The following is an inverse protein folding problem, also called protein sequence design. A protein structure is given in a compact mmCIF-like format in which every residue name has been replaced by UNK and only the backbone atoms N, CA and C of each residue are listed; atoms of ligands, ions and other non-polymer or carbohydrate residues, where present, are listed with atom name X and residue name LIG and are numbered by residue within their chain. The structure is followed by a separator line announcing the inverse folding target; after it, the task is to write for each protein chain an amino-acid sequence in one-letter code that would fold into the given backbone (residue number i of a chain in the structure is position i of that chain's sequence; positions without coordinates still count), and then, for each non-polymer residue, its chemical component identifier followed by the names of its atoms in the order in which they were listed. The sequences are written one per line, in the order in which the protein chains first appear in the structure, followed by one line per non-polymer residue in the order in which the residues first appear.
data_IF_809537250257
#
_entry.id   IF_809537250257
#
_cell.length_a   1.000
_cell.length_b   1.000
_cell.length_c   1.000
_cell.angle_alpha   90.00
_cell.angle_beta   90.00
_cell.angle_gamma   90.00
#
_symmetry.space_group_name_H-M   'P 1'
#
loop_
_entity.id
_entity.type
_entity.pdbx_description
1 polymer ?
#
# COMPACT_ATOMS: atom_id res chain seq x y z
N UNK A 1 54.39 33.32 -14.41
CA UNK A 1 55.08 32.59 -13.85
C UNK A 1 53.73 32.47 -12.61
N UNK A 2 52.42 31.30 -13.44
CA UNK A 2 51.15 31.36 -12.60
C UNK A 2 51.76 29.86 -11.88
N UNK A 3 51.06 30.28 -10.68
CA UNK A 3 51.12 29.48 -9.28
C UNK A 3 50.20 27.63 -9.94
N UNK A 4 50.90 26.40 -9.45
CA UNK A 4 50.10 25.57 -9.37
C UNK A 4 49.66 25.62 -8.24
N UNK A 5 48.26 24.92 -7.58
CA UNK A 5 47.74 25.05 -6.98
C UNK A 5 46.82 23.39 -7.42
N UNK A 6 47.51 22.79 -6.07
CA UNK A 6 46.98 20.84 -6.60
C UNK A 6 45.80 21.12 -5.10
N UNK A 7 44.94 20.84 -5.42
CA UNK A 7 43.73 20.81 -4.84
C UNK A 7 43.47 18.55 -4.71
N UNK A 8 44.29 18.04 -3.77
CA UNK A 8 43.48 16.73 -2.95
C UNK A 8 42.25 16.72 -2.80
N UNK A 9 41.48 16.22 -3.40
CA UNK A 9 40.06 15.97 -2.62
C UNK A 9 40.03 14.17 -2.02
N UNK A 10 40.12 13.79 -1.13
CA UNK A 10 39.53 12.61 -0.60
C UNK A 10 37.97 12.39 0.00
N UNK A 11 37.00 11.73 -0.56
CA UNK A 11 35.92 11.02 0.06
C UNK A 11 35.15 10.68 -0.85
N UNK A 12 35.30 8.83 0.13
CA UNK A 12 34.47 7.79 -0.84
C UNK A 12 32.80 8.15 -0.79
N UNK A 13 32.55 7.06 -1.71
CA UNK A 13 31.00 6.73 -1.58
C UNK A 13 30.28 6.20 -2.95
N UNK A 14 30.68 4.87 -2.93
CA UNK A 14 30.05 3.92 -4.04
C UNK A 14 28.99 4.48 -5.22
N UNK A 15 29.03 4.54 -6.23
CA UNK A 15 28.17 3.94 -7.29
C UNK A 15 28.47 4.59 -8.67
N UNK A 16 28.66 3.72 -9.18
CA UNK A 16 28.55 3.68 -10.79
C UNK A 16 29.54 4.60 -11.40
N UNK A 17 30.88 4.17 -12.39
CA UNK A 17 31.86 4.45 -13.07
C UNK A 17 31.38 4.76 -14.33
N UNK A 18 30.08 5.75 -14.63
CA UNK A 18 29.68 6.17 -15.89
C UNK A 18 29.50 7.65 -16.11
N UNK A 19 30.29 8.54 -15.09
CA UNK A 19 30.66 9.89 -15.70
C UNK A 19 32.25 9.82 -15.82
N UNK A 20 32.14 9.83 -17.68
CA UNK A 20 32.47 11.52 -17.85
C UNK A 20 32.06 11.64 -19.80
N UNK A 21 31.38 10.22 -19.95
CA UNK A 21 30.78 10.00 -21.02
C UNK A 21 29.82 11.83 -21.50
N UNK A 22 30.00 12.40 -22.22
CA UNK A 22 28.99 13.37 -22.88
C UNK A 22 28.06 12.25 -23.77
N UNK A 23 26.58 12.81 -23.43
CA UNK A 23 25.33 12.30 -23.65
C UNK A 23 25.41 12.00 -25.29
N UNK A 24 25.13 10.72 -25.93
CA UNK A 24 25.09 11.52 -27.49
C UNK A 24 24.34 11.92 -27.62
N UNK A 25 25.43 12.34 -29.39
CA UNK A 25 24.63 13.67 -30.36
C UNK A 25 22.93 13.21 -30.23
N UNK A 26 22.45 14.50 -29.70
CA UNK A 26 20.60 14.75 -30.15
C UNK A 26 20.39 14.25 -28.22
N UNK A 27 20.85 14.31 -27.61
CA UNK A 27 20.16 14.20 -25.94
C UNK A 27 20.58 15.47 -25.33
N UNK A 28 18.86 16.27 -25.31
CA UNK A 28 18.64 17.47 -24.55
C UNK A 28 18.09 17.25 -23.34
N UNK A 29 18.70 17.72 -22.15
CA UNK A 29 18.67 17.70 -21.23
C UNK A 29 16.70 18.06 -20.24
N UNK A 30 16.11 17.21 -19.43
CA UNK A 30 14.88 17.66 -19.51
C UNK A 30 14.73 18.51 -18.73
N UNK A 31 15.71 19.21 -17.79
CA UNK A 31 15.72 20.27 -16.91
C UNK A 31 15.95 21.74 -17.27
N UNK A 32 16.11 22.02 -18.43
CA UNK A 32 17.18 22.95 -18.98
C UNK A 32 17.29 23.45 -20.19
N UNK A 33 16.85 21.94 -21.03
CA UNK A 33 16.39 21.78 -22.44
C UNK A 33 18.13 22.13 -23.47
N UNK A 34 19.14 22.27 -22.36
CA UNK A 34 20.54 22.40 -22.91
C UNK A 34 20.86 20.96 -23.64
N UNK A 35 21.26 20.81 -24.59
CA UNK A 35 22.33 19.20 -25.02
C UNK A 35 23.70 19.13 -24.37
N UNK A 36 24.55 18.21 -24.08
CA UNK A 36 25.88 18.21 -23.92
C UNK A 36 26.30 18.04 -22.46
N UNK A 37 25.00 17.71 -21.82
CA UNK A 37 25.17 16.96 -20.33
C UNK A 37 23.97 16.23 -19.68
N UNK A 38 24.30 14.92 -18.84
CA UNK A 38 23.24 14.10 -18.26
C UNK A 38 22.16 14.89 -17.24
N UNK A 39 20.87 14.87 -17.10
CA UNK A 39 20.18 15.56 -16.14
C UNK A 39 20.83 15.29 -14.46
N UNK A 40 21.29 14.35 -14.20
CA UNK A 40 22.14 14.18 -12.96
C UNK A 40 23.40 15.13 -12.68
N UNK A 41 24.03 15.96 -13.49
CA UNK A 41 25.17 16.56 -13.87
C UNK A 41 24.65 18.40 -14.41
N UNK A 42 23.27 18.20 -14.39
CA UNK A 42 22.80 19.54 -15.29
C UNK A 42 23.21 20.70 -14.00
N UNK A 43 23.94 21.62 -14.64
CA UNK A 43 24.05 23.06 -13.78
C UNK A 43 22.97 24.05 -13.31
N UNK A 44 21.86 23.83 -13.81
CA UNK A 44 20.94 24.51 -13.35
C UNK A 44 19.71 23.48 -12.33
N UNK A 45 20.66 22.51 -11.67
CA UNK A 45 19.90 21.56 -10.50
C UNK A 45 20.65 22.28 -9.43
N UNK A 46 19.58 22.68 -8.90
CA UNK A 46 19.79 23.66 -7.71
C UNK A 46 20.38 22.46 -6.98
N UNK A 47 21.38 22.45 -6.24
CA UNK A 47 22.04 20.62 -5.08
C UNK A 47 21.39 21.42 -4.00
N UNK A 48 19.66 20.95 -4.39
CA UNK A 48 18.99 21.04 -2.98
C UNK A 48 17.18 20.86 -3.32
N UNK A 49 17.19 19.55 -3.49
CA UNK A 49 15.73 19.45 -2.07
C UNK A 49 15.93 18.31 -1.65
N UNK A 50 16.07 18.07 -0.98
CA UNK A 50 15.70 16.49 0.36
C UNK A 50 15.37 15.98 -0.51
N UNK A 51 16.29 14.52 -0.28
CA UNK A 51 15.63 13.10 -0.14
C UNK A 51 14.65 13.45 0.42
N UNK A 52 13.36 13.23 -0.46
CA UNK A 52 11.72 12.80 0.10
C UNK A 52 12.22 11.58 1.18
N UNK A 53 12.69 11.54 2.26
CA UNK A 53 12.46 10.64 3.07
C UNK A 53 10.87 10.07 2.98
N UNK A 54 10.80 9.36 2.47
CA UNK A 54 9.63 8.58 2.76
C UNK A 54 9.25 8.41 4.68
N UNK A 55 8.68 9.98 4.90
CA UNK A 55 8.88 9.76 6.13
C UNK A 55 8.01 8.42 6.67
N UNK A 56 8.79 7.63 7.17
CA UNK A 56 7.98 6.59 8.50
C UNK A 56 7.14 7.31 8.89
N UNK A 57 6.50 8.36 8.88
CA UNK A 57 5.38 9.00 9.81
C UNK A 57 4.50 9.26 9.40
N UNK A 58 3.81 8.27 9.47
CA UNK A 58 2.31 8.89 10.05
C UNK A 58 2.23 7.88 11.09
N UNK A 59 3.34 7.58 11.76
CA UNK A 59 3.59 6.38 13.18
C UNK A 59 4.60 7.14 13.61
N UNK A 60 4.04 8.43 14.55
CA UNK A 60 5.35 8.49 15.86
C UNK A 60 4.41 7.70 16.82
N UNK A 61 5.64 7.15 17.34
CA UNK A 61 5.02 6.18 18.26
C UNK A 61 4.08 7.45 19.42
N UNK A 62 3.11 7.60 20.48
CA UNK A 62 2.77 8.24 21.24
C UNK A 62 3.21 7.13 22.27
N UNK A 63 4.40 7.88 22.98
CA UNK A 63 4.27 7.76 24.48
C UNK A 63 4.01 7.16 25.14
N UNK A 64 3.23 6.11 25.65
CA UNK A 64 1.80 6.01 26.77
C UNK A 64 0.24 5.97 26.90
N UNK A 65 0.36 5.44 24.96
CA UNK A 65 -0.76 4.09 24.40
C UNK A 65 0.27 3.07 24.31
N UNK A 66 -0.07 2.26 25.43
CA UNK A 66 0.07 0.90 25.50
C UNK A 66 -0.92 0.28 24.07
N UNK A 67 -0.38 -0.47 23.36
CA UNK A 67 -1.61 -1.27 22.03
C UNK A 67 -2.21 -2.17 23.04
N UNK A 68 -3.25 -2.18 22.47
CA UNK A 68 -4.43 -2.78 23.10
C UNK A 68 -4.08 -3.87 23.29
N UNK A 69 -4.16 -5.09 23.99
CA UNK A 69 -4.02 -6.31 24.21
C UNK A 69 -4.10 -7.00 22.60
N UNK A 70 -5.40 -6.44 22.38
CA UNK A 70 -5.66 -6.78 21.59
C UNK A 70 -5.03 -7.47 19.47
N UNK A 71 -4.33 -5.57 19.84
CA UNK A 71 -3.62 -5.30 18.54
C UNK A 71 -2.19 -6.00 18.66
N UNK A 72 -1.85 -6.37 20.34
CA UNK A 72 -0.72 -7.09 20.62
C UNK A 72 -1.00 -8.50 19.79
N UNK A 73 -2.15 -9.11 20.27
CA UNK A 73 -2.48 -10.41 19.71
C UNK A 73 -2.55 -10.64 18.43
N UNK A 74 -2.74 -9.53 17.67
CA UNK A 74 -2.95 -9.79 16.25
C UNK A 74 -1.53 -9.64 15.22
N UNK A 75 -0.93 -9.01 16.33
CA UNK A 75 0.27 -9.07 15.87
C UNK A 75 1.28 -10.16 15.93
N UNK A 76 0.83 -10.97 16.86
CA UNK A 76 2.04 -12.80 17.48
C UNK A 76 0.88 -12.91 16.09
N UNK A 77 -0.36 -13.32 15.86
CA UNK A 77 -0.96 -14.20 14.86
C UNK A 77 -0.57 -14.10 13.42
N UNK A 78 0.03 -12.23 12.86
CA UNK A 78 0.39 -12.07 12.10
C UNK A 78 1.86 -12.30 11.99
N UNK A 79 2.72 -12.84 12.57
CA UNK A 79 4.15 -13.21 12.51
C UNK A 79 4.35 -14.59 12.58
N UNK A 80 3.13 -15.33 13.07
CA UNK A 80 3.09 -16.92 13.37
C UNK A 80 2.80 -17.32 11.74
N UNK A 81 1.91 -16.87 10.80
CA UNK A 81 1.75 -16.58 9.24
C UNK A 81 3.02 -16.76 8.92
N UNK A 82 3.64 -15.52 8.94
CA UNK A 82 4.56 -15.63 8.18
C UNK A 82 5.72 -16.04 8.92
N UNK A 83 6.14 -16.52 9.55
CA UNK A 83 7.17 -18.06 10.46
C UNK A 83 6.48 -19.14 9.58
N UNK A 84 5.38 -19.64 9.31
CA UNK A 84 4.67 -20.18 9.03
C UNK A 84 5.15 -20.82 7.28
N UNK A 85 5.15 -19.90 6.67
CA UNK A 85 5.61 -19.87 5.00
C UNK A 85 7.14 -19.94 5.00
N UNK A 86 7.89 -18.98 5.85
CA UNK A 86 9.40 -19.22 5.75
C UNK A 86 9.66 -20.55 5.40
N UNK A 87 9.02 -21.14 6.29
CA UNK A 87 9.60 -22.52 6.69
C UNK A 87 9.14 -23.36 4.94
N UNK A 88 8.19 -22.97 4.47
CA UNK A 88 7.64 -24.11 3.57
C UNK A 88 8.77 -23.62 2.42
N UNK A 89 9.37 -22.51 2.18
CA UNK A 89 10.27 -22.24 0.69
C UNK A 89 11.95 -22.87 1.26
N UNK A 90 12.44 -23.18 2.42
CA UNK A 90 13.59 -23.83 2.54
C UNK A 90 13.65 -25.09 2.02
N UNK A 91 12.20 -25.94 2.28
CA UNK A 91 11.89 -27.27 1.57
C UNK A 91 11.99 -27.27 0.42
N UNK A 92 11.77 -26.47 -0.73
CA UNK A 92 12.08 -26.56 -1.93
C UNK A 92 13.21 -26.07 -2.70
N UNK A 93 14.70 -25.46 -1.73
CA UNK A 93 15.48 -24.80 -2.68
C UNK A 93 16.57 -26.32 -2.49
N UNK A 94 16.72 -27.71 -1.52
CA UNK A 94 17.17 -28.09 -1.42
C UNK A 94 17.12 -29.33 -2.33
N UNK A 95 15.61 -29.76 -2.72
CA UNK A 95 15.81 -30.71 -4.44
C UNK A 95 16.07 -30.61 -5.70
N UNK A 96 16.28 -29.06 -5.45
CA UNK A 96 16.94 -28.44 -7.11
C UNK A 96 18.48 -28.69 -7.30
N UNK A 97 19.14 -28.94 -6.59
CA UNK A 97 20.70 -29.03 -6.71
C UNK A 97 21.01 -30.33 -7.03
N UNK A 98 19.69 -31.48 -7.41
CA UNK A 98 21.31 -32.62 -7.89
C UNK A 98 20.30 -33.15 -9.29
N UNK A 99 19.83 -32.17 -9.99
CA UNK A 99 19.50 -31.89 -11.71
C UNK A 99 20.11 -31.18 -13.20
N UNK A 100 21.54 -31.07 -12.89
CA UNK A 100 22.47 -30.32 -13.75
C UNK A 100 23.54 -31.03 -14.17
N UNK A 101 23.12 -32.17 -15.04
CA UNK A 101 24.03 -32.89 -15.88
C UNK A 101 23.87 -33.50 -16.79
N UNK A 102 22.24 -33.52 -17.08
CA UNK A 102 22.06 -34.13 -18.66
C UNK A 102 21.47 -32.82 -19.54
N UNK A 103 21.64 -31.36 -19.68
CA UNK A 103 21.21 -30.50 -20.57
C UNK A 103 22.13 -29.82 -21.35
N UNK A 104 23.30 -30.73 -21.67
CA UNK A 104 24.47 -30.08 -23.00
C UNK A 104 23.42 -30.13 -24.41
N UNK A 105 22.18 -30.13 -24.24
CA UNK A 105 21.29 -30.64 -25.58
C UNK A 105 20.34 -28.96 -25.56
N UNK A 106 21.07 -28.22 -26.50
CA UNK A 106 21.04 -26.93 -26.64
C UNK A 106 19.69 -27.19 -27.87
N UNK A 107 18.93 -27.88 -28.86
CA UNK A 107 18.35 -28.28 -29.57
C UNK A 107 17.37 -28.70 -30.01
N UNK A 108 17.01 -29.91 -28.65
CA UNK A 108 15.37 -30.08 -28.36
C UNK A 108 14.77 -29.54 -27.47
N UNK A 109 13.81 -28.39 -27.63
CA UNK A 109 12.96 -28.02 -26.80
C UNK A 109 11.82 -28.85 -27.25
N UNK A 110 11.71 -29.74 -26.00
CA UNK A 110 10.33 -30.41 -25.61
C UNK A 110 8.94 -29.98 -25.88
N UNK A 111 8.53 -30.88 -27.19
CA UNK A 111 6.45 -29.59 -27.33
C UNK A 111 5.97 -30.36 -26.19
N UNK A 112 6.59 -31.15 -24.66
CA UNK A 112 5.68 -31.20 -23.78
C UNK A 112 5.52 -30.10 -22.85
N UNK A 113 6.43 -28.90 -23.29
CA UNK A 113 6.32 -27.74 -22.11
C UNK A 113 5.35 -26.97 -22.35
N UNK A 114 4.74 -26.80 -23.53
CA UNK A 114 3.33 -26.19 -24.32
C UNK A 114 2.36 -26.57 -23.68
N UNK A 115 1.95 -27.94 -23.61
CA UNK A 115 0.99 -28.91 -23.00
C UNK A 115 0.83 -28.28 -21.41
N UNK A 116 1.97 -28.84 -20.42
CA UNK A 116 1.64 -28.54 -19.43
C UNK A 116 1.19 -26.71 -19.12
N UNK A 117 2.19 -25.56 -19.87
CA UNK A 117 1.52 -24.26 -19.53
C UNK A 117 -0.05 -24.43 -20.10
N UNK A 118 -0.25 -24.84 -20.82
CA UNK A 118 -1.84 -24.97 -21.41
C UNK A 118 -3.15 -25.39 -19.76
N UNK A 119 -2.20 -26.71 -19.24
CA UNK A 119 -3.03 -27.47 -18.28
C UNK A 119 -3.27 -26.41 -16.78
N UNK A 120 -2.19 -25.44 -16.79
CA UNK A 120 -1.92 -24.78 -15.40
C UNK A 120 -2.84 -23.70 -15.63
N UNK A 121 -3.12 -22.94 -16.87
CA UNK A 121 -3.85 -22.13 -17.25
C UNK A 121 -5.79 -22.29 -17.02
N UNK A 122 -5.95 -23.84 -17.22
CA UNK A 122 -7.13 -23.98 -16.98
C UNK A 122 -7.23 -24.35 -15.52
N UNK A 123 -6.46 -24.49 -15.04
CA UNK A 123 -6.95 -25.23 -13.29
C UNK A 123 -6.91 -24.01 -12.31
N UNK A 124 -6.49 -22.51 -12.70
CA UNK A 124 -6.67 -21.58 -12.08
C UNK A 124 -7.87 -20.60 -12.44
N UNK A 125 -8.65 -20.95 -13.55
CA UNK A 125 -9.69 -20.49 -13.99
C UNK A 125 -10.89 -20.94 -13.35
N UNK A 126 -11.09 -22.55 -12.88
CA UNK A 126 -11.68 -23.23 -11.93
C UNK A 126 -11.93 -22.51 -10.51
N UNK A 127 -10.46 -22.44 -9.83
CA UNK A 127 -9.82 -22.29 -8.42
C UNK A 127 -10.83 -20.71 -8.45
N UNK A 128 -10.63 -19.94 -9.24
CA UNK A 128 -11.53 -18.55 -8.85
C UNK A 128 -12.31 -18.48 -9.11
N UNK A 129 -13.51 -19.24 -9.86
CA UNK A 129 -14.70 -19.12 -10.25
C UNK A 129 -15.42 -19.75 -8.76
N UNK A 130 -14.88 -20.67 -8.06
CA UNK A 130 -15.31 -21.22 -7.17
C UNK A 130 -15.04 -20.69 -5.91
N UNK A 131 -14.15 -19.69 -5.68
CA UNK A 131 -13.75 -18.55 -4.63
C UNK A 131 -14.93 -17.29 -4.66
N UNK A 132 -14.88 -16.48 -6.06
CA UNK A 132 -15.96 -16.07 -6.59
C UNK A 132 -17.26 -16.45 -5.86
N UNK A 133 -17.66 -17.52 -6.15
CA UNK A 133 -19.10 -18.26 -5.49
C UNK A 133 -19.17 -18.20 -4.72
N UNK A 134 -18.33 -18.54 -3.70
CA UNK A 134 -18.01 -18.88 -2.41
C UNK A 134 -18.13 -17.52 -1.15
N UNK A 135 -17.59 -16.19 -2.06
CA UNK A 135 -17.32 -14.97 -1.87
C UNK A 135 -18.92 -14.47 -1.50
N UNK A 136 -19.44 -14.64 -2.45
CA UNK A 136 -20.94 -13.89 -2.98
C UNK A 136 -22.14 -14.61 -2.01
N UNK A 137 -21.88 -16.36 -1.58
CA UNK A 137 -22.86 -16.42 -0.44
C UNK A 137 -22.78 -15.95 0.74
N UNK A 138 -21.20 -15.99 1.11
CA UNK A 138 -21.06 -15.29 2.20
C UNK A 138 -21.49 -13.55 2.46
N UNK A 139 -21.37 -13.11 1.52
CA UNK A 139 -22.32 -11.36 1.51
C UNK A 139 -23.84 -11.72 1.39
N UNK A 140 -24.57 -12.81 0.89
CA UNK A 140 -25.48 -12.96 1.14
C UNK A 140 -26.26 -13.48 2.52
N UNK A 141 -25.42 -14.01 3.67
CA UNK A 141 -25.83 -14.38 4.74
C UNK A 141 -25.27 -13.49 5.51
N UNK A 142 -24.38 -12.47 5.45
CA UNK A 142 -24.21 -11.67 6.12
C UNK A 142 -25.38 -10.17 6.18
N UNK A 143 -25.87 -9.98 4.96
CA UNK A 143 -27.12 -9.31 4.87
C UNK A 143 -27.91 -10.05 5.19
N UNK A 144 -28.43 -11.43 5.14
CA UNK A 144 -29.56 -11.84 5.66
C UNK A 144 -29.58 -11.73 7.39
N UNK A 145 -28.61 -11.69 7.84
CA UNK A 145 -28.25 -11.52 9.56
C UNK A 145 -28.44 -10.33 9.80
N UNK A 146 -27.49 -9.19 8.93
CA UNK A 146 -27.89 -7.88 9.84
C UNK A 146 -29.52 -7.43 9.13
N UNK A 147 -30.03 -7.70 8.37
CA UNK A 147 -31.63 -7.49 8.00
C UNK A 147 -32.56 -8.18 9.08
N UNK A 148 -32.18 -9.44 9.98
CA UNK A 148 -32.64 -10.09 11.06
C UNK A 148 -32.24 -9.01 12.19
N UNK A 149 -31.26 -8.86 12.51
CA UNK A 149 -30.90 -7.95 13.62
C UNK A 149 -31.58 -6.97 13.82
N UNK A 150 -31.75 -6.07 12.53
CA UNK A 150 -32.05 -4.92 12.44
C UNK A 150 -33.78 -4.92 13.14
N UNK A 151 -34.83 -5.90 12.36
CA UNK A 151 -35.57 -6.24 13.00
C UNK A 151 -36.09 -6.72 14.24
N UNK A 152 -35.29 -7.71 15.28
CA UNK A 152 -35.03 -7.29 16.47
C UNK A 152 -34.87 -6.29 17.03
N UNK A 153 -34.17 -5.63 16.53
CA UNK A 153 -33.74 -4.37 16.86
C UNK A 153 -34.82 -3.52 17.34
N UNK A 154 -35.54 -3.10 16.20
CA UNK A 154 -36.92 -2.59 16.13
C UNK A 154 -38.09 -2.71 16.76
N UNK A 155 -37.78 -4.53 17.21
CA UNK A 155 -38.87 -4.94 17.89
C UNK A 155 -39.07 -4.46 19.17
N UNK A 156 -37.60 -4.69 20.05
CA UNK A 156 -36.98 -4.65 21.44
C UNK A 156 -37.12 -2.85 21.86
N UNK A 157 -37.12 -2.02 20.78
CA UNK A 157 -36.92 -0.40 20.81
C UNK A 157 -38.93 -0.25 21.26
N UNK A 158 -39.43 -0.71 20.26
CA UNK A 158 -40.94 -1.27 20.36
C UNK A 158 -41.35 -0.91 21.58
N UNK A 159 -40.97 -2.50 22.58
CA UNK A 159 -41.14 -2.67 24.03
C UNK A 159 -40.61 -1.55 25.17
N UNK A 160 -39.55 -0.99 25.01
CA UNK A 160 -38.69 0.09 25.99
C UNK A 160 -40.12 0.90 25.82
N UNK A 161 -39.71 1.61 24.66
CA UNK A 161 -41.24 2.73 24.36
C UNK A 161 -42.33 2.91 24.91
N UNK A 162 -42.92 1.34 24.95
CA UNK A 162 -44.00 1.06 25.76
C UNK A 162 -43.85 1.36 27.00
N UNK A 163 -42.62 0.91 27.35
CA UNK A 163 -42.77 1.18 29.30
C UNK A 163 -42.85 2.39 29.59
N UNK A 164 -42.21 3.44 28.79
CA UNK A 164 -41.89 4.40 29.26
C UNK A 164 -43.04 5.54 29.63
N UNK A 165 -43.83 4.93 29.02
CA UNK A 165 -45.42 6.12 29.33
C UNK A 165 -46.32 5.98 30.73
N UNK A 166 -45.57 4.95 31.54
CA UNK A 166 -46.74 4.86 32.73
C UNK A 166 -46.17 5.50 34.19
N UNK A 167 -45.22 6.38 34.10
CA UNK A 167 -44.52 6.95 35.31
C UNK A 167 -44.48 8.65 35.08
N UNK A 168 -45.21 9.15 34.20
CA UNK A 168 -44.96 11.03 34.01
C UNK A 168 -46.56 11.38 34.52
N UNK A 169 -46.89 11.41 35.86
CA UNK A 169 -47.74 11.80 36.35
C UNK A 169 -47.73 12.89 37.72
N UNK A 170 -46.94 14.04 37.92
CA UNK A 170 -46.58 14.55 39.50
C UNK A 170 -45.64 14.56 39.60
N UNK A 171 -44.77 15.98 39.08
CA UNK A 171 -44.09 16.55 40.08
C UNK A 171 -43.21 17.70 39.74
N UNK A 172 -43.96 18.76 39.56
CA UNK A 172 -43.71 20.37 39.94
C UNK A 172 -42.60 20.65 40.66
N UNK A 173 -40.93 21.24 40.08
CA UNK A 173 -40.87 22.54 40.76
C UNK A 173 -39.39 22.74 40.43
N UNK A 174 -39.01 23.91 39.67
CA UNK A 174 -37.99 24.93 40.36
C UNK A 174 -36.32 24.71 40.27
N UNK A 175 -35.17 24.82 39.76
CA UNK A 175 -34.40 26.26 39.09
C UNK A 175 -33.56 26.67 39.17
N UNK A 176 -32.54 27.03 37.87
CA UNK A 176 -31.21 27.52 38.19
C UNK A 176 -30.03 26.59 37.74
N UNK A 177 -29.05 26.96 36.83
CA UNK A 177 -28.90 28.08 36.25
C UNK A 177 -27.59 28.21 35.53
N UNK A 178 -27.54 27.83 34.25
CA UNK A 178 -26.00 28.33 34.08
C UNK A 178 -24.60 27.86 33.58
N UNK A 179 -23.68 27.58 32.95
CA UNK A 179 -23.14 28.46 32.12
C UNK A 179 -22.42 27.57 30.92
N UNK A 180 -22.82 28.24 29.41
CA UNK A 180 -21.37 28.37 28.78
C UNK A 180 -20.43 27.48 28.60
N UNK A 181 -19.67 26.58 27.78
CA UNK A 181 -19.43 27.27 26.30
C UNK A 181 -19.32 26.15 25.24
N UNK A 182 -19.18 26.67 23.86
CA UNK A 182 -19.27 26.68 22.78
C UNK A 182 -17.46 26.00 22.33
N UNK A 183 -17.24 25.26 21.57
CA UNK A 183 -16.04 25.11 20.79
C UNK A 183 -16.28 24.27 19.58
N UNK A 184 -17.05 24.98 18.73
CA UNK A 184 -17.13 24.11 17.38
C UNK A 184 -16.41 24.13 16.27
N UNK A 185 -15.60 22.58 15.91
CA UNK A 185 -14.97 22.33 15.07
C UNK A 185 -15.25 21.29 14.31
N UNK A 186 -16.36 21.53 12.85
CA UNK A 186 -16.12 20.84 11.67
C UNK A 186 -15.04 20.64 11.09
N UNK A 187 -14.27 19.35 11.07
CA UNK A 187 -13.18 19.48 9.85
C UNK A 187 -14.00 18.60 8.41
N UNK A 188 -14.61 19.53 7.47
CA UNK A 188 -14.68 19.37 6.41
C UNK A 188 -13.60 18.78 5.23
N UNK A 189 -13.08 18.04 5.03
CA UNK A 189 -12.01 16.77 4.37
C UNK A 189 -12.87 17.12 3.02
N UNK A 190 -12.35 18.61 2.13
CA UNK A 190 -12.40 18.70 0.69
C UNK A 190 -11.70 17.37 -0.32
N UNK A 191 -12.37 16.14 -1.10
CA UNK A 191 -12.09 15.84 -1.99
C UNK A 191 -11.46 16.19 -3.35
N UNK A 192 -10.52 16.87 -3.61
CA UNK A 192 -10.27 17.66 -4.53
C UNK A 192 -9.72 16.38 -5.75
N UNK A 193 -10.89 15.99 -6.46
CA UNK A 193 -10.63 15.39 -7.92
C UNK A 193 -9.93 15.63 -8.76
N UNK A 194 -8.63 15.52 -8.92
CA UNK A 194 -7.82 16.52 -9.98
C UNK A 194 -7.66 15.00 -11.18
N UNK A 195 -8.67 15.67 -12.11
CA UNK A 195 -8.55 15.21 -13.28
C UNK A 195 -7.28 16.02 -13.81
N UNK A 196 -6.59 14.64 -14.73
CA UNK A 196 -5.54 15.63 -15.57
C UNK A 196 -5.72 14.63 -16.90
N UNK A 197 -7.05 15.29 -17.55
CA UNK A 197 -6.57 15.01 -19.27
C UNK A 197 -5.01 14.33 -19.69
N UNK A 198 -5.40 13.46 -20.34
CA UNK A 198 -4.50 12.82 -21.29
C UNK A 198 -4.70 13.63 -22.57
N UNK A 199 -3.09 14.29 -23.03
CA UNK A 199 -3.32 14.77 -24.45
C UNK A 199 -2.55 13.68 -25.52
N UNK A 200 -3.29 13.15 -26.25
CA UNK A 200 -3.04 12.32 -27.00
C UNK A 200 -2.22 13.29 -28.66
N UNK A 201 -0.66 13.02 -28.23
CA UNK A 201 -0.56 14.21 -29.71
C UNK A 201 -0.02 12.87 -30.87
N UNK A 202 -0.93 12.61 -32.00
CA UNK A 202 -1.00 12.11 -32.75
C UNK A 202 -0.01 13.05 -33.75
N UNK A 203 0.82 12.74 -34.89
CA UNK A 203 1.43 13.07 -35.98
C UNK A 203 2.29 12.20 -36.38
N UNK A 204 1.99 11.89 -37.88
CA UNK A 204 2.09 11.55 -38.90
C UNK A 204 3.76 10.70 -39.34
#
# INVERSE_FOLDING_TARGET
MGGEEESQSNTQGGATKRKESTPPDGYVCRLCSVPGHWIQVCPTKKTGDKKRKRTPSDHVPVPGKDPSPEDVAEAQKMQEILLRNVSVEKHLVSTSKKRDDETQCRFARPADLELNKMKARAGNKAAQKKAEQEESAQKRKETKQIKKAKVEQSEKKKQVEAAAEEDNDDSSSSSGSSSSSDEDSEGEAKKVDSDSSSSDDDEE
#
